data_IF_882771903839
#
_entry.id   IF_882771903839
#
_cell.length_a   1.000
_cell.length_b   1.000
_cell.length_c   1.000
_cell.angle_alpha   90.00
_cell.angle_beta   90.00
_cell.angle_gamma   90.00
#
_symmetry.space_group_name_H-M   'P 1'
#
loop_
_entity.id
_entity.type
_entity.pdbx_description
1 polymer ?
#
# COMPACT_ATOMS: atom_id res chain seq x y z
N UNK A 1 1.66 13.63 -0.89
CA UNK A 1 2.45 14.28 -0.87
C UNK A 1 3.56 13.26 -1.60
N UNK A 2 3.70 12.42 -2.55
CA UNK A 2 4.45 11.86 -3.18
C UNK A 2 4.15 11.66 -5.12
N UNK A 3 2.87 12.23 -5.08
CA UNK A 3 2.25 12.42 -5.99
C UNK A 3 1.55 13.91 -6.72
N UNK A 4 2.35 13.99 -7.98
CA UNK A 4 1.43 15.15 -8.37
C UNK A 4 -0.06 15.39 -8.94
N UNK A 5 -0.94 15.71 -8.51
CA UNK A 5 -2.45 15.92 -8.45
C UNK A 5 -2.54 16.70 -9.48
N UNK A 6 -2.14 17.88 -9.93
CA UNK A 6 -2.11 18.71 -11.17
C UNK A 6 -1.83 18.08 -12.56
N UNK A 7 -0.78 17.23 -12.43
CA UNK A 7 -0.28 16.76 -13.40
C UNK A 7 -1.51 15.82 -14.08
N UNK A 8 -1.93 15.99 -15.55
CA UNK A 8 -2.86 15.29 -15.82
C UNK A 8 -2.63 13.54 -15.89
N UNK A 9 -1.19 13.41 -15.50
CA UNK A 9 -0.86 11.70 -15.95
C UNK A 9 -0.19 11.73 -14.26
N UNK A 10 0.35 10.23 -13.85
CA UNK A 10 0.35 9.63 -12.65
C UNK A 10 1.82 10.11 -12.46
N UNK A 11 2.14 11.59 -11.85
CA UNK A 11 3.87 11.40 -11.97
C UNK A 11 4.23 11.56 -10.29
N UNK A 12 4.89 10.92 -10.53
CA UNK A 12 5.92 10.90 -8.27
C UNK A 12 6.62 12.04 -8.57
N UNK A 13 6.85 12.61 -7.69
CA UNK A 13 7.59 13.60 -7.05
C UNK A 13 8.73 13.01 -6.68
N UNK A 14 9.36 12.52 -7.87
CA UNK A 14 11.16 11.88 -7.35
C UNK A 14 12.01 12.87 -6.42
N UNK A 15 11.96 14.16 -6.17
CA UNK A 15 12.34 15.03 -5.38
C UNK A 15 12.33 14.85 -3.58
N UNK A 16 11.15 14.98 -3.38
CA UNK A 16 10.79 14.80 -2.09
C UNK A 16 10.86 13.63 -2.08
N UNK A 17 10.35 12.09 -2.86
CA UNK A 17 10.91 10.52 -2.82
C UNK A 17 12.07 10.50 -2.62
N UNK A 18 13.38 11.09 -2.91
CA UNK A 18 14.38 10.73 -2.57
C UNK A 18 14.95 11.31 -0.96
N UNK A 19 14.63 12.73 -1.02
CA UNK A 19 14.22 13.64 0.41
C UNK A 19 14.34 12.82 1.28
N UNK A 20 12.76 11.97 1.27
CA UNK A 20 12.28 10.93 1.98
C UNK A 20 13.18 9.85 2.98
N UNK A 21 12.88 9.07 1.33
CA UNK A 21 14.30 7.88 1.41
C UNK A 21 15.96 8.17 2.14
N UNK A 22 16.19 9.23 2.21
CA UNK A 22 17.43 9.84 2.98
C UNK A 22 17.68 9.99 4.30
N UNK A 23 16.49 10.64 4.31
CA UNK A 23 16.36 10.85 6.06
C UNK A 23 16.09 9.63 6.72
N UNK A 24 15.03 8.75 6.11
CA UNK A 24 15.38 6.86 6.38
C UNK A 24 16.16 6.50 7.06
N UNK A 25 16.91 6.32 5.47
CA UNK A 25 18.54 6.30 5.97
C UNK A 25 19.23 6.19 6.92
N UNK A 26 19.55 8.08 7.31
CA UNK A 26 19.98 8.31 8.11
C UNK A 26 19.51 8.02 9.61
N UNK A 27 18.07 7.81 10.15
CA UNK A 27 17.59 7.64 10.81
C UNK A 27 17.99 5.69 11.01
N UNK A 28 17.91 5.35 10.54
CA UNK A 28 18.32 3.98 10.32
C UNK A 28 19.97 3.32 10.55
N UNK A 29 20.75 4.06 9.97
CA UNK A 29 22.09 4.10 10.17
C UNK A 29 22.52 4.74 11.55
N UNK A 30 21.79 4.95 12.31
CA UNK A 30 22.15 5.79 14.12
C UNK A 30 21.09 5.28 14.81
N UNK A 31 20.55 3.58 14.69
CA UNK A 31 19.71 2.92 15.54
C UNK A 31 19.26 1.30 15.15
N UNK A 32 19.03 0.55 15.47
CA UNK A 32 18.75 -0.59 15.01
C UNK A 32 17.05 -0.51 15.52
N UNK A 33 16.27 -0.30 14.26
CA UNK A 33 14.52 0.14 14.29
C UNK A 33 14.30 -1.01 13.17
N UNK A 34 13.28 -1.48 13.64
CA UNK A 34 12.41 -2.07 12.74
C UNK A 34 11.71 -0.98 12.19
N UNK A 35 11.10 -1.05 10.61
CA UNK A 35 10.58 -0.35 10.22
C UNK A 35 9.31 -0.61 9.05
N UNK A 36 8.19 -0.44 8.95
CA UNK A 36 7.18 -0.67 8.20
C UNK A 36 6.87 0.57 7.75
N UNK A 37 7.07 0.72 6.02
CA UNK A 37 6.19 1.98 5.38
C UNK A 37 4.98 1.60 4.83
N UNK A 38 4.15 2.71 4.49
CA UNK A 38 2.89 2.64 4.14
C UNK A 38 2.84 3.44 3.57
N UNK A 39 2.16 3.27 2.28
CA UNK A 39 1.56 4.41 1.24
C UNK A 39 0.54 4.36 0.87
N UNK A 40 -0.15 5.25 0.51
CA UNK A 40 -1.77 5.25 0.00
C UNK A 40 -1.81 5.21 -1.67
N UNK A 41 -2.65 4.61 -2.34
CA UNK A 41 -3.30 4.69 -3.98
C UNK A 41 -2.90 5.92 -4.99
N UNK A 42 -2.36 7.28 -4.36
CA UNK A 42 -2.50 8.22 -4.73
C UNK A 42 -3.10 8.37 -6.06
N UNK A 43 -2.87 9.34 -7.09
CA UNK A 43 -3.49 9.89 -8.89
C UNK A 43 -3.61 8.50 -9.00
N UNK A 44 -2.78 7.10 -8.94
CA UNK A 44 -2.92 5.67 -10.17
C UNK A 44 -3.66 5.16 -9.36
N UNK A 45 -4.09 4.51 -8.12
CA UNK A 45 -5.27 3.99 -7.91
C UNK A 45 -6.58 4.54 -7.96
N UNK A 46 -6.93 5.77 -7.33
CA UNK A 46 -8.11 6.21 -7.22
C UNK A 46 -8.71 6.60 -8.59
N UNK A 47 -8.29 7.05 -10.25
CA UNK A 47 -9.22 6.93 -10.96
C UNK A 47 -10.04 5.30 -11.38
N UNK A 48 -9.55 4.69 -11.74
CA UNK A 48 -9.64 3.20 -12.26
C UNK A 48 -10.82 2.97 -10.86
N UNK A 49 -10.58 3.23 -9.52
CA UNK A 49 -11.14 2.85 -8.41
C UNK A 49 -12.94 3.23 -8.74
N UNK A 50 -12.41 4.86 -9.33
CA UNK A 50 -13.57 5.32 -9.43
C UNK A 50 -14.82 5.17 -10.41
N UNK A 51 -13.74 4.48 -11.35
CA UNK A 51 -14.08 3.87 -12.68
C UNK A 51 -15.14 2.93 -12.98
N UNK A 52 -14.36 2.14 -12.11
CA UNK A 52 -15.19 0.60 -11.87
C UNK A 52 -15.92 0.17 -10.73
N UNK A 53 -16.54 1.54 -10.11
CA UNK A 53 -16.99 1.49 -8.44
C UNK A 53 -16.62 0.48 -7.83
N UNK A 54 -15.40 0.01 -7.42
CA UNK A 54 -15.27 -1.00 -6.78
C UNK A 54 -15.26 -0.61 -5.05
N UNK A 55 -16.15 -2.44 -4.58
CA UNK A 55 -16.27 -1.72 -2.85
C UNK A 55 -18.25 -1.21 -2.72
N UNK A 56 -18.43 -1.31 -4.29
CA UNK A 56 -20.13 -0.86 -4.19
C UNK A 56 -20.59 -2.13 -4.54
N UNK A 57 -21.98 -2.78 -3.89
CA UNK A 57 -22.71 -3.91 -3.96
C UNK A 57 -23.21 -4.03 -6.36
N UNK A 58 -23.42 -4.88 -6.86
CA UNK A 58 -23.18 -5.03 -7.88
C UNK A 58 -24.03 -6.55 -8.45
N UNK A 59 -25.05 -5.88 -9.64
CA UNK A 59 -25.25 -7.91 -10.64
C UNK A 59 -24.57 -8.32 -10.82
N UNK A 60 -24.40 -9.36 -10.86
CA UNK A 60 -23.84 -10.74 -11.23
C UNK A 60 -23.48 -10.43 -12.70
N UNK A 61 -24.29 -10.08 -13.62
CA UNK A 61 -23.62 -9.20 -14.86
C UNK A 61 -22.81 -8.60 -15.06
N UNK A 62 -22.47 -8.02 -13.72
CA UNK A 62 -21.40 -6.68 -14.07
C UNK A 62 -20.01 -7.83 -13.24
N UNK A 63 -20.27 -8.96 -13.13
CA UNK A 63 -18.73 -9.31 -12.40
C UNK A 63 -17.33 -9.39 -13.36
N UNK A 64 -18.21 -9.76 -14.73
CA UNK A 64 -16.96 -9.57 -15.49
C UNK A 64 -16.09 -7.84 -15.61
N UNK A 65 -16.72 -7.02 -15.65
CA UNK A 65 -16.49 -5.64 -15.82
C UNK A 65 -15.50 -5.44 -13.85
N UNK A 66 -16.29 -5.86 -13.15
CA UNK A 66 -15.53 -5.39 -11.56
C UNK A 66 -14.28 -6.39 -11.95
N UNK A 67 -14.45 -7.59 -12.13
CA UNK A 67 -12.90 -8.49 -11.83
C UNK A 67 -11.94 -7.40 -12.75
N UNK A 68 -12.44 -7.04 -13.68
CA UNK A 68 -10.97 -6.21 -14.31
C UNK A 68 -11.12 -4.90 -13.35
N UNK A 69 -11.48 -4.41 -13.24
CA UNK A 69 -11.40 -3.26 -12.77
C UNK A 69 -10.27 -3.39 -11.27
N UNK A 70 -10.75 -4.78 -10.76
CA UNK A 70 -9.35 -5.55 -9.95
C UNK A 70 -8.15 -5.27 -10.11
N UNK A 71 -8.07 -5.56 -11.21
CA UNK A 71 -7.11 -6.39 -11.82
C UNK A 71 -6.46 -4.41 -12.36
N UNK A 72 -7.30 -3.88 -12.90
CA UNK A 72 -6.45 -2.53 -13.35
C UNK A 72 -5.98 -1.66 -11.98
N UNK A 73 -6.82 -1.86 -11.08
CA UNK A 73 -6.56 -0.54 -9.95
C UNK A 73 -5.28 -1.80 -9.53
N UNK A 74 -4.86 -2.90 -9.11
CA UNK A 74 -3.76 -3.85 -8.30
C UNK A 74 -3.13 -3.42 -9.40
N UNK A 75 -2.78 -3.17 -10.68
CA UNK A 75 -1.98 -3.12 -12.03
C UNK A 75 -1.72 -1.43 -11.41
N UNK A 76 -2.04 -0.55 -11.09
CA UNK A 76 -1.86 0.93 -11.02
C UNK A 76 -1.07 0.91 -10.02
N UNK A 77 -1.29 0.29 -8.85
CA UNK A 77 -0.77 0.61 -7.11
C UNK A 77 0.69 -0.07 -7.58
N UNK A 78 0.27 -1.23 -7.75
CA UNK A 78 1.92 -2.13 -8.14
C UNK A 78 3.18 -1.03 -9.07
N UNK A 79 2.69 -0.23 -9.46
CA UNK A 79 2.75 0.53 -10.37
C UNK A 79 4.07 1.62 -9.43
N UNK A 80 3.48 2.19 -9.11
CA UNK A 80 3.12 3.31 -8.07
C UNK A 80 4.12 2.32 -6.95
N UNK A 81 4.01 1.68 -6.22
CA UNK A 81 5.32 0.58 -5.03
C UNK A 81 6.22 0.40 -6.03
N UNK A 82 5.95 0.27 -7.36
CA UNK A 82 7.60 -0.23 -7.68
C UNK A 82 8.33 1.13 -7.77
N UNK A 83 8.05 2.04 -8.45
CA UNK A 83 8.73 3.16 -8.39
C UNK A 83 9.07 3.91 -7.14
N UNK A 84 8.22 3.57 -6.07
CA UNK A 84 8.70 4.08 -4.29
C UNK A 84 9.63 3.08 -4.58
N UNK A 85 10.17 1.79 -4.33
CA UNK A 85 10.79 1.01 -3.91
C UNK A 85 11.72 0.94 -4.45
N UNK A 86 12.01 1.55 -5.84
CA UNK A 86 13.35 1.75 -6.74
C UNK A 86 14.39 2.73 -6.07
N UNK A 87 13.60 3.81 -6.06
CA UNK A 87 13.65 5.03 -5.23
C UNK A 87 14.28 4.91 -3.59
N UNK A 88 13.30 4.23 -2.85
CA UNK A 88 14.16 3.55 -1.73
C UNK A 88 15.60 2.83 -2.11
N UNK A 89 15.48 1.55 -2.66
CA UNK A 89 16.78 0.95 -2.83
C UNK A 89 18.05 1.28 -3.61
N UNK A 90 17.50 2.83 -4.51
CA UNK A 90 18.79 3.58 -4.79
C UNK A 90 19.73 4.14 -3.55
N UNK A 91 18.80 4.53 -2.29
CA UNK A 91 19.53 5.43 -1.61
C UNK A 91 19.98 3.92 -0.50
N UNK A 92 20.24 2.82 -0.69
CA UNK A 92 20.28 1.85 -0.27
C UNK A 92 19.40 1.22 1.02
N UNK A 93 18.31 1.50 0.83
CA UNK A 93 17.28 0.61 2.00
C UNK A 93 17.18 -0.59 1.47
N UNK A 94 16.87 -1.80 2.01
CA UNK A 94 16.77 -3.19 1.91
C UNK A 94 15.24 -2.92 2.19
N UNK A 95 14.17 -2.33 1.11
CA UNK A 95 12.82 -2.47 1.04
C UNK A 95 12.08 -3.89 0.17
N UNK A 96 11.57 -4.09 0.90
CA UNK A 96 10.47 -4.94 0.10
C UNK A 96 8.66 -5.08 -0.04
N UNK A 97 8.55 -5.13 -1.33
CA UNK A 97 6.91 -4.61 -1.70
C UNK A 97 6.07 -6.06 -1.23
N UNK A 98 4.93 -5.40 -0.84
CA UNK A 98 3.87 -6.77 0.36
C UNK A 98 2.67 -5.79 -0.32
N UNK A 99 1.77 -6.63 -1.21
CA UNK A 99 0.71 -5.86 -1.81
C UNK A 99 -0.33 -6.28 -0.51
N UNK A 100 -0.99 -5.54 0.28
CA UNK A 100 -2.21 -5.70 0.58
C UNK A 100 -3.47 -6.81 0.49
N UNK A 101 -3.44 -7.17 -1.04
CA UNK A 101 -4.03 -7.83 -1.91
C UNK A 101 -3.49 -9.70 -1.38
N UNK A 102 -2.37 -9.98 -0.78
CA UNK A 102 -1.61 -11.12 -0.78
C UNK A 102 -1.81 -11.49 0.47
N UNK A 103 -2.06 -10.18 1.45
CA UNK A 103 -2.65 -11.08 3.17
C UNK A 103 -3.65 -10.45 4.27
N UNK A 104 -4.23 -9.81 3.33
CA UNK A 104 -5.71 -9.13 3.56
C UNK A 104 -6.62 -9.77 3.44
N UNK A 105 -7.69 -10.36 3.95
CA UNK A 105 -9.07 -10.02 3.47
C UNK A 105 -10.41 -8.98 4.09
N UNK A 106 -11.15 -8.68 3.74
CA UNK A 106 -12.39 -7.61 4.73
C UNK A 106 -13.45 -8.68 4.20
N UNK A 107 -14.30 -7.66 5.20
CA UNK A 107 -15.81 -7.89 5.09
C UNK A 107 -16.63 -6.80 5.34
N UNK A 108 -17.23 -5.16 4.49
CA UNK A 108 -17.75 -4.59 4.72
C UNK A 108 -16.96 -3.42 4.60
N UNK A 109 -15.77 -3.44 3.66
CA UNK A 109 -14.60 -2.93 3.65
C UNK A 109 -14.08 -2.51 5.26
N UNK A 110 -13.89 -3.59 5.95
CA UNK A 110 -12.95 -3.37 6.80
C UNK A 110 -12.69 -5.00 7.01
N UNK A 111 -10.60 -4.25 6.99
CA UNK A 111 -10.40 -5.91 7.49
C UNK A 111 -10.28 -6.77 8.28
N UNK A 112 -11.08 -7.70 8.37
CA UNK A 112 -11.52 -9.13 9.07
C UNK A 112 -9.77 -9.75 9.67
N UNK A 113 -9.17 -10.20 8.24
CA UNK A 113 -8.07 -11.07 8.32
C UNK A 113 -6.90 -10.70 7.76
N UNK A 114 -6.15 -10.72 8.40
CA UNK A 114 -4.25 -10.31 7.87
C UNK A 114 -3.45 -11.60 8.43
N UNK A 115 -2.30 -11.86 7.68
CA UNK A 115 -1.50 -12.91 8.02
C UNK A 115 -0.18 -11.98 8.40
N UNK A 116 -0.03 -11.37 9.65
CA UNK A 116 0.88 -10.41 10.02
C UNK A 116 2.63 -11.07 10.05
N UNK A 117 2.20 -12.70 10.05
CA UNK A 117 3.57 -13.17 10.37
C UNK A 117 5.04 -12.93 9.48
N UNK A 118 3.87 -12.93 7.99
CA UNK A 118 4.94 -12.40 6.98
C UNK A 118 5.89 -10.88 7.50
N UNK A 119 5.20 -10.01 7.70
CA UNK A 119 6.22 -8.90 8.28
C UNK A 119 7.04 -9.46 9.36
N UNK A 120 7.06 -10.01 10.52
CA UNK A 120 8.09 -10.27 11.41
C UNK A 120 9.18 -11.38 10.75
N UNK A 121 8.66 -12.00 9.96
CA UNK A 121 9.79 -12.46 9.37
C UNK A 121 10.96 -11.47 8.55
N UNK A 122 10.30 -10.88 8.03
CA UNK A 122 11.09 -9.81 6.95
C UNK A 122 11.90 -8.85 8.09
N UNK A 123 11.54 -8.28 9.12
CA UNK A 123 11.57 -7.20 10.06
C UNK A 123 13.07 -8.08 10.51
N UNK A 124 12.92 -9.44 11.12
CA UNK A 124 13.76 -10.43 12.13
C UNK A 124 15.11 -10.24 11.18
N UNK A 125 15.10 -9.69 9.69
CA UNK A 125 15.99 -9.86 8.72
C UNK A 125 16.76 -9.15 8.22
N UNK A 126 15.85 -8.27 8.83
CA UNK A 126 16.24 -6.43 8.41
C UNK A 126 15.97 -5.85 7.15
N UNK A 127 15.15 -6.51 6.65
CA UNK A 127 13.84 -5.85 5.85
C UNK A 127 13.25 -4.49 5.94
N UNK A 128 12.66 -3.90 5.37
CA UNK A 128 11.74 -2.62 5.67
C UNK A 128 10.41 -3.36 4.73
N UNK A 129 9.32 -3.95 5.10
CA UNK A 129 8.23 -4.19 4.45
C UNK A 129 7.30 -2.75 3.53
N UNK A 130 6.78 -2.85 2.78
CA UNK A 130 6.66 -1.77 1.94
C UNK A 130 5.15 -1.92 1.45
N UNK A 131 4.05 -1.43 2.34
CA UNK A 131 2.96 -1.96 1.71
C UNK A 131 1.81 -0.49 1.13
N UNK A 132 0.88 -0.73 0.45
CA UNK A 132 0.13 0.50 0.13
C UNK A 132 -1.11 0.01 0.18
N UNK A 133 -2.07 0.76 0.15
CA UNK A 133 -3.59 0.58 -0.52
C UNK A 133 -3.92 0.14 -1.60
N UNK A 134 -4.71 -0.56 -1.85
CA UNK A 134 -4.99 -1.90 -2.65
C UNK A 134 -6.19 -2.54 -2.31
N UNK A 135 -6.86 -3.29 -3.25
CA UNK A 135 -7.81 -3.94 -3.90
C UNK A 135 -7.63 -4.85 -3.29
N UNK A 136 -8.77 -5.72 -2.38
CA UNK A 136 -8.79 -7.20 -1.34
C UNK A 136 -9.92 -7.63 -1.67
N UNK A 137 -10.26 -8.77 -1.48
CA UNK A 137 -11.33 -9.65 -1.57
C UNK A 137 -12.50 -8.93 -0.43
N UNK A 138 -13.21 -8.80 -0.45
CA UNK A 138 -14.56 -8.56 0.67
C UNK A 138 -15.84 -9.62 0.38
N UNK A 139 -16.10 -10.48 1.77
CA UNK A 139 -17.00 -11.00 1.83
C UNK A 139 -18.14 -11.26 1.74
N UNK A 140 -18.67 -9.55 1.57
CA UNK A 140 -19.81 -9.45 1.31
C UNK A 140 -19.80 -8.38 0.23
N UNK A 141 -19.30 -7.36 0.01
CA UNK A 141 -18.90 -6.85 -1.91
C UNK A 141 -18.35 -7.14 -2.92
N UNK A 142 -17.72 -8.88 -2.37
CA UNK A 142 -16.89 -9.37 -3.23
C UNK A 142 -15.43 -8.69 -3.24
N UNK A 143 -15.82 -7.36 -3.30
CA UNK A 143 -14.10 -6.71 -3.82
C UNK A 143 -14.40 -5.29 -2.78
N UNK A 144 -13.39 -5.47 -2.34
CA UNK A 144 -13.40 -3.51 -1.68
C UNK A 144 -11.35 -2.75 -1.95
N UNK A 145 -11.65 -1.38 -1.74
CA UNK A 145 -10.32 -0.85 -1.72
C UNK A 145 -10.39 -0.30 -0.06
N UNK A 146 -9.07 -1.31 0.31
CA UNK A 146 -8.23 -1.23 1.84
C UNK A 146 -7.23 -0.15 1.49
N UNK A 147 -7.33 1.43 2.05
CA UNK A 147 -6.65 2.31 1.88
C UNK A 147 -5.44 2.24 3.15
N UNK A 148 -4.54 3.47 2.57
CA UNK A 148 -2.91 3.55 3.40
C UNK A 148 -3.36 3.09 4.87
N UNK A 149 -4.37 4.22 5.26
CA UNK A 149 -4.87 4.51 6.78
C UNK A 149 -5.53 3.51 7.45
N UNK A 150 -6.09 2.52 6.80
CA UNK A 150 -6.67 1.39 6.93
C UNK A 150 -5.71 0.18 7.91
N UNK A 151 -4.87 0.40 6.78
CA UNK A 151 -3.75 -0.88 7.31
C UNK A 151 -2.72 -0.19 8.10
N UNK A 152 -2.50 0.96 8.17
CA UNK A 152 -1.72 1.56 9.20
C UNK A 152 -2.78 1.22 10.46
N UNK A 153 -3.76 1.35 10.81
CA UNK A 153 -4.51 1.35 12.03
C UNK A 153 -4.14 -0.19 11.99
N UNK A 154 -4.84 -1.22 10.97
CA UNK A 154 -4.65 -2.57 11.40
C UNK A 154 -3.41 -3.21 12.15
N UNK A 155 -2.08 -3.24 11.28
CA UNK A 155 -0.78 -2.38 11.74
C UNK A 155 -0.71 -2.97 13.10
N UNK A 156 -1.11 -1.27 13.10
CA UNK A 156 -0.85 -0.71 14.78
C UNK A 156 -1.33 -1.43 16.16
N UNK A 157 -2.39 -1.78 15.52
CA UNK A 157 -3.44 -2.61 16.60
C UNK A 157 -2.88 -3.64 16.80
N UNK A 158 -2.48 -4.99 15.75
CA UNK A 158 -1.61 -6.17 15.86
C UNK A 158 -0.30 -6.05 15.96
N UNK A 159 0.44 -5.09 16.12
CA UNK A 159 2.25 -5.17 15.55
C UNK A 159 2.49 -4.70 16.96
N UNK A 160 1.81 -3.19 17.62
CA UNK A 160 1.72 -2.68 18.93
C UNK A 160 3.21 -2.07 18.81
N UNK A 161 3.66 -1.09 17.52
CA UNK A 161 5.13 -0.71 17.41
C UNK A 161 5.51 0.70 18.15
N UNK A 162 6.23 1.24 18.74
CA UNK A 162 6.72 1.94 19.60
C UNK A 162 5.93 3.62 19.03
N UNK A 163 6.11 3.46 17.82
CA UNK A 163 5.54 5.09 17.13
C UNK A 163 4.99 4.86 16.04
N UNK A 164 4.21 5.82 15.82
CA UNK A 164 3.32 5.37 14.51
C UNK A 164 3.56 7.07 13.90
N UNK A 165 4.25 7.32 12.79
CA UNK A 165 4.41 8.57 11.90
C UNK A 165 3.44 8.85 10.66
N UNK A 166 2.74 10.31 10.66
CA UNK A 166 1.98 10.14 9.82
C UNK A 166 2.12 11.29 8.46
N UNK A 167 2.80 11.46 6.98
CA UNK A 167 3.33 12.36 6.51
C UNK A 167 2.07 13.12 5.77
#
# INVERSE_FOLDING_TARGET
ILTNKDAGESEIDSASLKRIAGEIKRSLDNSEKDLIIVHGAGSFGHPPAKKYRIGESFADSEYGEKRRGFCEIQNAVKKLNMLISEKFIEEGLPVIAIPASSFITASSKRITHGNLDIFKGYLKKGFIPVIYGDVVLDSDLEFCVISGDQLIQYLARNLNPDKVILG
#
